data_IF_935525810140
#
_entry.id   IF_935525810140
#
_cell.length_a   1.000
_cell.length_b   1.000
_cell.length_c   1.000
_cell.angle_alpha   90.00
_cell.angle_beta   90.00
_cell.angle_gamma   90.00
#
_symmetry.space_group_name_H-M   'P 1'
#
loop_
_entity.id
_entity.type
_entity.pdbx_description
1 polymer ?
#
# COMPACT_ATOMS: atom_id res chain seq x y z
N UNK A 1 -18.81 -2.81 -3.56
CA UNK A 1 -17.01 -2.68 -3.67
C UNK A 1 -16.53 -1.46 -3.35
N UNK A 2 -16.79 -0.66 -3.66
CA UNK A 2 -15.75 1.02 -3.56
C UNK A 2 -16.21 1.35 -2.13
N UNK A 3 -17.28 1.48 -1.41
CA UNK A 3 -17.58 1.73 -0.49
C UNK A 3 -16.55 0.80 0.87
N UNK A 4 -16.26 -0.04 0.54
CA UNK A 4 -15.62 -1.41 1.65
C UNK A 4 -14.13 -1.15 1.76
N UNK A 5 -13.98 -0.83 0.31
CA UNK A 5 -12.08 0.27 0.45
C UNK A 5 -12.46 1.70 1.16
N UNK A 6 -13.49 2.39 0.96
CA UNK A 6 -13.52 3.65 1.50
C UNK A 6 -13.33 2.86 3.59
N UNK A 7 -14.15 2.10 3.55
CA UNK A 7 -14.45 2.00 5.20
C UNK A 7 -13.21 1.77 5.36
N UNK A 8 -12.33 0.33 5.20
CA UNK A 8 -11.11 -0.02 5.49
C UNK A 8 -9.98 1.27 5.91
N UNK A 9 -10.48 2.20 4.83
CA UNK A 9 -9.45 3.91 4.68
C UNK A 9 -9.95 4.39 6.32
N UNK A 10 -11.17 4.61 6.56
CA UNK A 10 -11.71 5.23 7.22
C UNK A 10 -11.30 4.62 9.02
N UNK A 11 -10.79 3.79 8.89
CA UNK A 11 -11.49 2.64 10.05
C UNK A 11 -9.65 2.91 10.46
N UNK A 12 -9.11 1.99 9.54
CA UNK A 12 -7.16 1.47 9.60
C UNK A 12 -6.57 3.00 9.59
N UNK A 13 -6.50 3.65 8.58
CA UNK A 13 -5.94 5.12 8.62
C UNK A 13 -6.02 6.36 8.87
N UNK A 14 -7.94 6.83 8.56
CA UNK A 14 -8.07 7.83 8.67
C UNK A 14 -8.62 8.16 10.30
N UNK A 15 -8.94 7.19 11.19
CA UNK A 15 -9.30 6.97 12.84
C UNK A 15 -8.27 7.45 13.77
N UNK A 16 -7.22 6.48 13.36
CA UNK A 16 -6.06 6.55 13.82
C UNK A 16 -5.33 8.11 13.28
N UNK A 17 -4.84 8.74 12.58
CA UNK A 17 -4.88 10.17 12.58
C UNK A 17 -5.28 11.01 13.10
N UNK A 18 -6.89 10.69 12.55
CA UNK A 18 -7.63 12.13 12.90
C UNK A 18 -7.61 12.24 14.73
N UNK A 19 -8.26 10.79 15.67
CA UNK A 19 -8.19 11.03 17.17
C UNK A 19 -6.64 11.05 17.64
N UNK A 20 -5.68 10.48 16.96
CA UNK A 20 -4.35 10.55 17.46
C UNK A 20 -4.06 12.01 17.08
N UNK A 21 -4.87 13.08 16.84
CA UNK A 21 -3.83 14.56 16.31
C UNK A 21 -4.86 15.52 17.39
N UNK A 22 -5.60 15.05 17.86
CA UNK A 22 -6.69 15.71 18.81
C UNK A 22 -6.63 15.74 20.36
N UNK A 23 -5.46 14.48 20.61
CA UNK A 23 -5.40 14.08 22.13
C UNK A 23 -4.48 14.91 22.92
N UNK A 24 -4.74 15.19 24.19
CA UNK A 24 -4.12 15.45 25.13
C UNK A 24 -3.43 13.96 25.50
N UNK A 25 -2.30 14.35 26.39
CA UNK A 25 -1.27 13.15 27.13
C UNK A 25 -2.04 12.61 28.24
N UNK A 26 -3.07 13.40 28.84
CA UNK A 26 -4.08 12.75 30.01
C UNK A 26 -5.04 11.87 29.39
N UNK A 27 -5.72 11.54 28.22
CA UNK A 27 -6.32 10.51 27.69
C UNK A 27 -5.91 9.71 26.39
N UNK A 28 -4.71 9.01 26.44
CA UNK A 28 -3.63 8.83 25.03
C UNK A 28 -4.09 6.80 25.68
N UNK A 29 -4.33 6.36 27.02
CA UNK A 29 -5.25 5.36 27.53
C UNK A 29 -6.13 4.96 26.90
N UNK A 30 -7.08 6.09 26.93
CA UNK A 30 -8.50 5.56 26.65
C UNK A 30 -8.66 5.70 25.10
N UNK A 31 -7.63 6.62 24.39
CA UNK A 31 -7.34 6.89 22.62
C UNK A 31 -7.06 5.13 22.48
N UNK A 32 -6.32 4.58 22.82
CA UNK A 32 -5.52 3.33 22.59
C UNK A 32 -6.53 2.46 22.65
N UNK A 33 -7.10 2.00 24.15
CA UNK A 33 -8.59 1.16 23.99
C UNK A 33 -9.24 1.12 22.84
N UNK A 34 -9.76 2.81 22.93
CA UNK A 34 -11.08 2.76 21.71
C UNK A 34 -10.70 2.39 20.20
N UNK A 35 -9.34 3.00 19.83
CA UNK A 35 -9.01 2.54 18.49
C UNK A 35 -8.63 0.92 18.73
N UNK A 36 -8.18 0.69 19.94
CA UNK A 36 -7.95 -0.59 19.51
C UNK A 36 -9.24 -1.86 19.26
N UNK A 37 -10.05 -1.54 20.19
CA UNK A 37 -11.46 -2.00 19.98
C UNK A 37 -11.95 -1.92 18.96
N UNK A 38 -11.66 -0.53 18.37
CA UNK A 38 -12.74 -0.17 16.64
C UNK A 38 -12.33 -1.36 15.91
N UNK A 39 -11.04 -0.82 16.37
CA UNK A 39 -10.18 -2.34 14.94
C UNK A 39 -10.25 -3.57 15.16
N UNK A 40 -10.54 -4.29 16.97
CA UNK A 40 -10.80 -4.72 16.32
C UNK A 40 -12.18 -5.75 16.33
N UNK A 41 -13.05 -4.70 16.90
CA UNK A 41 -14.43 -4.86 15.98
C UNK A 41 -14.88 -4.70 14.92
N UNK A 42 -14.42 -4.19 14.00
CA UNK A 42 -14.22 -4.09 12.37
C UNK A 42 -13.86 -5.02 11.78
N UNK A 43 -12.73 -5.33 12.37
CA UNK A 43 -12.08 -6.65 11.79
C UNK A 43 -12.81 -7.96 12.06
N UNK A 44 -13.55 -8.39 13.38
CA UNK A 44 -14.28 -9.29 13.71
C UNK A 44 -15.76 -9.54 12.38
N UNK A 45 -16.18 -8.19 12.17
CA UNK A 45 -17.35 -8.06 11.30
C UNK A 45 -17.16 -8.28 9.97
N UNK A 46 -15.52 -8.02 9.35
CA UNK A 46 -15.52 -8.13 7.98
C UNK A 46 -14.89 -9.54 7.98
N UNK A 47 -14.28 -9.95 9.41
CA UNK A 47 -14.12 -11.54 9.08
C UNK A 47 -15.54 -12.73 9.17
N UNK A 48 -16.47 -12.06 9.72
CA UNK A 48 -17.82 -12.88 9.56
C UNK A 48 -18.69 -12.93 8.43
N UNK A 49 -18.82 -11.21 8.18
CA UNK A 49 -19.32 -11.14 6.95
C UNK A 49 -19.31 -11.36 5.99
N UNK A 50 -17.42 -11.09 5.43
CA UNK A 50 -16.45 -10.97 4.40
C UNK A 50 -15.98 -12.37 4.25
N UNK A 51 -15.47 -12.80 5.10
CA UNK A 51 -14.31 -13.79 5.56
C UNK A 51 -13.23 -13.49 5.08
N UNK A 52 -12.36 -12.21 5.34
CA UNK A 52 -11.39 -11.49 5.05
C UNK A 52 -10.97 -11.07 6.25
N UNK A 53 -9.99 -10.64 6.47
CA UNK A 53 -9.03 -9.96 7.33
C UNK A 53 -8.16 -8.50 6.46
N UNK A 54 -8.03 -7.73 6.78
CA UNK A 54 -7.26 -6.83 6.33
C UNK A 54 -6.13 -6.60 7.04
N UNK A 55 -4.80 -7.17 7.02
CA UNK A 55 -3.63 -7.43 7.58
C UNK A 55 -2.73 -6.08 7.46
N UNK A 56 -2.90 -5.67 6.47
CA UNK A 56 -2.16 -3.99 5.83
C UNK A 56 -2.48 -3.06 6.70
N UNK A 57 -3.85 -2.87 7.19
CA UNK A 57 -5.03 -2.23 7.57
C UNK A 57 -4.28 -2.25 8.98
N UNK A 58 -4.86 -3.28 9.78
CA UNK A 58 -4.34 -3.94 10.93
C UNK A 58 -2.59 -3.08 11.36
N UNK A 59 -1.63 -3.56 10.36
CA UNK A 59 -0.43 -3.39 10.57
C UNK A 59 -0.31 -1.76 10.94
N UNK A 60 -0.63 -1.40 10.06
CA UNK A 60 -0.71 0.01 10.19
C UNK A 60 -1.47 1.17 11.08
N UNK A 61 -2.31 0.43 11.22
CA UNK A 61 -3.30 0.72 12.86
C UNK A 61 -1.98 1.06 13.76
N UNK A 62 -1.94 -0.72 14.70
CA UNK A 62 -1.12 -0.80 15.39
C UNK A 62 0.24 -0.13 15.49
N UNK A 63 0.98 0.23 13.99
CA UNK A 63 2.13 1.62 13.74
C UNK A 63 1.82 2.68 14.10
N UNK A 64 0.71 3.54 13.49
CA UNK A 64 0.32 4.75 14.04
C UNK A 64 -0.29 4.69 15.57
N UNK A 65 -0.54 3.78 16.20
CA UNK A 65 -1.04 3.76 17.61
C UNK A 65 0.61 3.89 18.41
N UNK A 66 1.54 3.43 17.84
CA UNK A 66 2.95 3.41 18.42
C UNK A 66 3.39 4.57 18.39
N UNK A 67 3.56 5.29 16.81
CA UNK A 67 3.97 6.43 16.94
C UNK A 67 3.34 7.92 17.65
N UNK A 68 1.99 7.42 17.73
CA UNK A 68 1.51 8.37 18.99
C UNK A 68 1.57 8.13 20.63
N UNK A 69 1.81 7.29 20.56
CA UNK A 69 2.28 6.67 22.05
C UNK A 69 3.86 7.41 22.89
N UNK A 70 4.66 7.23 21.25
CA UNK A 70 6.21 7.77 21.74
C UNK A 70 5.77 9.26 21.57
N UNK A 71 5.57 10.03 20.33
CA UNK A 71 5.03 11.17 20.27
C UNK A 71 4.49 12.54 21.47
N UNK A 72 3.70 11.60 22.17
CA UNK A 72 2.58 12.41 22.96
C UNK A 72 3.99 12.75 24.49
N UNK A 73 5.05 12.18 24.10
CA UNK A 73 6.50 12.69 25.48
C UNK A 73 7.35 13.64 24.40
N UNK A 74 6.75 13.92 23.47
CA UNK A 74 8.00 14.92 22.86
C UNK A 74 7.74 16.21 22.88
N UNK A 75 8.66 17.10 23.30
CA UNK A 75 8.58 18.81 23.20
C UNK A 75 8.34 19.23 21.44
N UNK A 76 7.62 20.37 21.91
CA UNK A 76 7.41 21.32 19.85
C UNK A 76 8.52 21.65 19.40
N UNK A 77 8.96 22.17 18.33
CA UNK A 77 9.76 22.40 17.81
C UNK A 77 10.96 21.30 17.45
N UNK A 78 12.44 21.30 17.97
CA UNK A 78 13.15 20.57 17.16
C UNK A 78 13.33 19.54 17.71
N UNK A 79 12.95 18.92 18.76
CA UNK A 79 13.08 17.80 19.57
C UNK A 79 11.74 16.75 18.49
N UNK A 80 11.15 17.48 17.69
CA UNK A 80 9.61 16.61 17.25
C UNK A 80 10.11 16.54 15.62
N UNK A 81 11.13 17.58 15.68
CA UNK A 81 11.79 17.07 13.89
C UNK A 81 13.10 15.93 14.19
N UNK A 82 13.71 15.96 15.04
CA UNK A 82 14.44 14.72 15.57
C UNK A 82 13.92 13.52 15.80
N UNK A 83 12.79 13.79 16.39
CA UNK A 83 11.93 12.47 16.59
C UNK A 83 11.48 12.21 15.47
N UNK A 84 10.79 12.78 14.35
CA UNK A 84 10.00 12.45 13.40
C UNK A 84 11.07 12.12 12.42
N UNK A 85 12.68 12.39 12.45
CA UNK A 85 13.63 11.75 11.26
C UNK A 85 13.99 10.43 12.03
N UNK A 86 13.83 10.14 13.33
CA UNK A 86 14.26 9.10 14.24
C UNK A 86 13.22 7.68 13.47
N UNK A 87 11.56 8.15 13.87
CA UNK A 87 10.62 7.12 13.20
C UNK A 87 10.79 6.74 11.62
N UNK A 88 11.62 7.64 10.77
CA UNK A 88 11.46 8.14 9.37
C UNK A 88 12.84 6.79 9.15
N UNK A 89 14.23 6.86 9.85
CA UNK A 89 14.99 5.87 9.80
C UNK A 89 14.40 4.42 10.43
N UNK A 90 13.84 4.50 11.51
CA UNK A 90 13.58 2.91 12.35
C UNK A 90 12.50 2.70 11.16
N UNK A 91 11.47 3.32 9.92
CA UNK A 91 10.40 2.20 9.21
C UNK A 91 11.15 2.41 7.74
N UNK A 92 12.41 2.93 7.87
CA UNK A 92 13.50 2.70 6.31
C UNK A 92 14.04 1.29 6.92
N UNK A 93 14.43 0.87 7.96
CA UNK A 93 15.05 -0.29 8.16
C UNK A 93 14.01 -1.64 8.57
N UNK A 94 13.16 -1.22 9.26
CA UNK A 94 11.83 -2.22 8.94
C UNK A 94 11.11 -3.02 7.33
N UNK A 95 11.10 -1.70 6.64
CA UNK A 95 10.52 -1.85 5.17
C UNK A 95 12.15 -2.95 4.53
N UNK A 96 13.40 -2.37 5.16
CA UNK A 96 14.73 -3.10 4.80
C UNK A 96 14.71 -4.57 4.93
N UNK A 97 14.62 -4.41 6.37
CA UNK A 97 14.50 -6.52 6.27
C UNK A 97 13.51 -6.86 6.31
N UNK A 98 11.74 -6.56 6.16
CA UNK A 98 10.78 -7.53 5.56
C UNK A 98 11.32 -7.54 3.96
N UNK A 99 11.75 -6.30 3.52
CA UNK A 99 12.60 -6.94 1.86
C UNK A 99 13.74 -8.08 1.65
N UNK A 100 14.42 -8.24 3.04
CA UNK A 100 15.18 -9.19 3.34
C UNK A 100 14.92 -10.63 3.18
N UNK A 101 13.35 -10.84 3.42
CA UNK A 101 13.06 -12.08 3.83
C UNK A 101 12.50 -12.10 2.48
N UNK A 102 12.43 -11.85 1.07
CA UNK A 102 11.54 -11.31 0.35
C UNK A 102 10.23 -11.51 0.09
N UNK A 103 9.92 -10.82 1.33
CA UNK A 103 8.59 -10.27 1.24
C UNK A 103 8.48 -8.99 0.89
N UNK A 104 7.64 -8.62 0.20
CA UNK A 104 7.37 -6.75 -0.40
C UNK A 104 6.11 -6.67 0.34
N UNK A 105 6.09 -5.73 0.96
CA UNK A 105 5.32 -4.63 1.32
C UNK A 105 4.00 -4.41 0.28
N UNK A 106 4.41 -3.90 -0.74
CA UNK A 106 3.82 -3.77 -1.61
C UNK A 106 2.43 -4.93 -2.47
N UNK A 107 3.22 -6.28 -1.80
CA UNK A 107 2.40 -7.27 -2.57
C UNK A 107 0.82 -7.42 -1.80
N UNK A 108 1.58 -7.36 -0.25
CA UNK A 108 0.51 -7.50 1.02
C UNK A 108 -0.63 -6.39 0.84
N UNK A 109 -0.49 -5.62 0.45
CA UNK A 109 -1.18 -4.40 0.36
C UNK A 109 -2.03 -4.11 -0.59
N UNK A 110 -1.60 -4.85 -2.27
CA UNK A 110 -2.04 -5.09 -3.21
C UNK A 110 -3.21 -6.51 -3.21
N UNK A 111 -2.80 -7.29 -2.22
CA UNK A 111 -3.45 -8.53 -2.16
C UNK A 111 -4.72 -8.17 -0.88
N UNK A 112 -4.59 -7.32 -0.11
CA UNK A 112 -5.47 -6.92 0.84
C UNK A 112 -6.80 -6.05 0.04
N UNK A 113 -5.94 -4.93 -1.06
CA UNK A 113 -6.68 -4.35 -1.83
C UNK A 113 -8.20 -5.43 -2.60
N UNK A 114 -7.40 -6.02 -3.38
CA UNK A 114 -7.93 -7.24 -4.18
C UNK A 114 -9.22 -8.11 -3.34
N UNK A 115 -8.89 -8.23 -2.11
CA UNK A 115 -9.42 -9.00 -1.24
C UNK A 115 -10.81 -8.28 -0.76
N UNK A 116 -10.41 -7.09 -0.53
CA UNK A 116 -11.60 -5.87 -0.45
C UNK A 116 -12.82 -5.66 -1.67
N UNK A 117 -12.51 -6.01 -3.02
CA UNK A 117 -12.74 -5.82 -3.88
C UNK A 117 -13.58 -7.25 -3.93
N UNK A 118 -13.13 -8.56 -3.41
CA UNK A 118 -13.91 -9.94 -3.76
C UNK A 118 -13.53 -10.71 -4.34
N UNK A 119 -11.81 -10.41 -4.74
CA UNK A 119 -10.72 -12.03 -4.96
C UNK A 119 -10.35 -12.50 -3.81
N UNK A 120 -10.48 -13.75 -4.46
CA UNK A 120 -10.10 -14.77 -2.86
C UNK A 120 -8.71 -14.74 -3.06
N UNK A 121 -7.83 -15.30 -2.13
CA UNK A 121 -6.18 -15.23 -2.55
C UNK A 121 -5.43 -16.44 -3.56
N UNK A 122 -6.55 -17.17 -4.09
CA UNK A 122 -5.87 -17.77 -5.14
C UNK A 122 -6.02 -17.11 -6.49
N UNK A 123 -7.03 -16.81 -6.58
CA UNK A 123 -7.40 -15.52 -7.94
C UNK A 123 -6.07 -14.36 -7.96
N UNK A 124 -5.66 -13.92 -6.47
CA UNK A 124 -5.18 -12.84 -6.44
C UNK A 124 -3.23 -13.49 -6.97
N UNK A 125 -3.60 -14.65 -6.77
CA UNK A 125 -1.82 -14.88 -7.06
C UNK A 125 -1.89 -15.55 -7.88
N UNK A 126 -2.69 -15.85 -8.92
CA UNK A 126 -2.87 -16.53 -10.68
C UNK A 126 -2.53 -14.66 -11.16
N UNK A 127 -3.53 -13.22 -11.00
CA UNK A 127 -3.49 -12.67 -11.46
C UNK A 127 -1.67 -11.78 -11.48
N UNK A 128 -1.17 -11.87 -9.41
CA UNK A 128 0.27 -10.99 -9.81
C UNK A 128 1.42 -12.01 -10.58
N UNK A 129 1.11 -13.33 -10.78
CA UNK A 129 2.00 -14.00 -11.65
C UNK A 129 2.02 -14.07 -13.33
N UNK A 130 0.64 -13.85 -14.04
CA UNK A 130 0.21 -13.60 -15.37
C UNK A 130 0.54 -12.31 -15.37
N UNK A 131 0.74 -11.39 -14.82
CA UNK A 131 1.30 -10.08 -15.35
C UNK A 131 2.42 -9.71 -14.93
N UNK A 132 3.29 -10.33 -14.35
CA UNK A 132 4.59 -10.28 -13.89
C UNK A 132 4.43 -9.00 -12.67
N UNK A 133 3.75 -8.78 -11.54
CA UNK A 133 3.59 -7.77 -10.93
C UNK A 133 4.66 -7.64 -9.66
N UNK A 134 5.10 -8.92 -9.70
CA UNK A 134 6.00 -9.18 -8.25
C UNK A 134 7.92 -8.08 -9.18
N UNK A 135 7.85 -7.59 -9.95
CA UNK A 135 8.94 -7.25 -10.21
C UNK A 135 8.49 -5.62 -10.45
N UNK A 136 7.19 -5.08 -10.71
CA UNK A 136 7.01 -3.84 -10.35
C UNK A 136 6.26 -3.66 -8.77
N UNK A 137 6.34 -4.73 -8.13
CA UNK A 137 5.89 -4.13 -6.43
C UNK A 137 7.93 -4.16 -6.17
N UNK A 138 8.99 -4.99 -6.16
CA UNK A 138 9.68 -4.94 -6.24
C UNK A 138 10.51 -3.01 -6.36
N UNK A 139 10.17 -2.80 -7.77
CA UNK A 139 10.26 -1.28 -8.40
C UNK A 139 9.91 -0.15 -7.18
N UNK A 140 8.54 -0.56 -7.15
CA UNK A 140 7.53 0.76 -6.44
C UNK A 140 8.30 0.24 -4.68
N UNK A 141 8.48 -0.94 -4.64
CA UNK A 141 8.79 -0.41 -2.73
C UNK A 141 10.47 0.02 -2.62
N UNK A 142 11.48 -0.13 -3.40
CA UNK A 142 12.87 -0.12 -4.26
C UNK A 142 12.57 1.72 -4.15
N UNK A 143 11.31 2.32 -4.90
CA UNK A 143 11.23 3.94 -4.73
C UNK A 143 10.99 4.52 -3.74
N UNK A 144 9.98 3.81 -3.06
CA UNK A 144 9.53 4.21 -1.74
C UNK A 144 11.11 4.61 -0.74
N UNK A 145 11.86 3.31 -0.63
CA UNK A 145 13.07 3.06 0.11
C UNK A 145 13.98 4.26 -0.18
N UNK A 146 14.10 4.82 -1.61
CA UNK A 146 14.83 5.86 -1.70
C UNK A 146 14.35 7.33 -1.10
N UNK A 147 13.26 7.21 -1.43
CA UNK A 147 11.98 8.47 -1.20
C UNK A 147 12.67 8.69 0.36
N UNK A 148 11.92 7.59 1.52
CA UNK A 148 12.78 7.58 2.96
C UNK A 148 14.00 7.92 3.31
N UNK A 149 15.30 7.14 2.31
CA UNK A 149 16.04 7.33 2.69
C UNK A 149 16.90 8.54 2.42
N UNK A 150 16.73 9.79 1.10
CA UNK A 150 16.67 10.91 0.33
C UNK A 150 16.28 11.69 1.53
N UNK A 151 15.08 11.86 2.14
CA UNK A 151 14.42 12.68 3.09
C UNK A 151 15.14 11.95 4.78
N UNK A 152 15.57 11.50 5.15
CA UNK A 152 16.08 10.97 6.29
C UNK A 152 17.88 11.52 5.74
N UNK A 153 18.62 11.42 4.43
CA UNK A 153 19.94 12.14 4.35
C UNK A 153 19.68 13.57 4.61
N UNK A 154 18.65 14.22 3.93
CA UNK A 154 18.73 15.81 3.58
C UNK A 154 17.91 16.43 5.62
N UNK A 155 17.37 15.72 6.50
CA UNK A 155 16.94 15.88 7.75
C UNK A 155 18.02 16.02 8.73
N UNK A 156 18.93 14.42 8.72
CA UNK A 156 20.32 14.55 9.47
C UNK A 156 21.13 15.39 9.11
N UNK A 157 21.35 15.52 7.97
CA UNK A 157 21.96 16.51 7.47
C UNK A 157 21.75 18.66 7.93
N UNK A 158 20.33 18.49 8.23
CA UNK A 158 20.09 19.33 8.56
C UNK A 158 20.13 19.66 9.90
N UNK A 159 19.99 18.47 10.74
CA UNK A 159 20.36 18.53 12.39
C UNK A 159 21.28 18.92 12.60
N UNK A 160 22.86 18.09 11.86
CA UNK A 160 23.99 18.24 12.51
C UNK A 160 24.70 19.72 11.93
N UNK A 161 23.91 19.84 10.91
CA UNK A 161 24.50 21.30 10.63
C UNK A 161 24.43 22.54 10.95
N UNK A 162 22.95 23.01 11.17
CA UNK A 162 22.09 23.70 11.29
C UNK A 162 21.63 23.81 12.74
N UNK A 163 21.56 22.95 13.66
CA UNK A 163 21.07 22.48 14.66
C UNK A 163 19.75 22.93 15.42
N UNK A 164 19.64 23.44 16.91
CA UNK A 164 18.34 23.94 17.04
C UNK A 164 18.06 24.94 16.11
N UNK A 165 18.90 25.74 16.02
CA UNK A 165 18.61 27.49 15.64
C UNK A 165 17.53 27.19 14.31
N UNK A 166 18.31 26.68 13.54
CA UNK A 166 17.96 26.60 12.00
C UNK A 166 17.46 25.47 11.11
N UNK A 167 17.37 24.16 11.97
CA UNK A 167 16.87 23.35 11.33
C UNK A 167 16.33 22.74 10.19
N UNK A 168 15.10 24.15 9.86
CA UNK A 168 14.48 24.17 8.99
C UNK A 168 14.76 25.31 7.75
N UNK A 169 16.07 25.21 7.68
CA UNK A 169 16.74 25.59 6.34
C UNK A 169 16.69 25.06 5.17
N UNK A 170 16.60 23.78 5.31
CA UNK A 170 16.52 22.28 4.58
C UNK A 170 14.94 22.16 4.32
N UNK A 171 14.11 22.70 4.67
CA UNK A 171 12.43 22.56 4.60
C UNK A 171 12.10 22.62 2.92
N UNK A 172 12.57 23.70 2.27
CA UNK A 172 12.50 23.47 0.96
C UNK A 172 12.87 22.63 -0.07
N UNK A 173 14.25 22.50 0.62
CA UNK A 173 14.76 20.89 0.06
C UNK A 173 13.77 19.66 -0.27
N UNK A 174 13.84 19.53 1.24
CA UNK A 174 12.94 18.06 1.94
C UNK A 174 11.48 18.14 1.11
N UNK A 175 10.45 19.50 0.77
CA UNK A 175 9.25 19.05 -0.09
C UNK A 175 9.87 19.17 -1.40
N UNK A 176 10.49 19.53 -1.80
CA UNK A 176 10.96 19.08 -3.24
C UNK A 176 10.71 18.00 -3.36
N UNK A 177 12.31 17.56 -2.78
CA UNK A 177 12.46 15.90 -2.91
C UNK A 177 11.15 15.09 -2.63
N UNK A 178 10.81 15.23 -1.74
CA UNK A 178 9.63 14.67 -1.24
C UNK A 178 7.90 15.13 -2.57
N UNK A 179 8.23 15.49 -3.19
CA UNK A 179 7.28 16.32 -4.10
C UNK A 179 7.85 15.20 -5.45
N UNK A 180 8.77 15.34 -5.53
CA UNK A 180 9.26 14.73 -6.79
C UNK A 180 9.06 13.19 -6.63
N UNK A 181 9.29 12.60 -5.46
CA UNK A 181 9.41 10.74 -5.10
C UNK A 181 8.12 10.43 -5.45
N UNK A 182 6.97 11.20 -4.68
CA UNK A 182 5.66 10.98 -5.01
C UNK A 182 5.04 10.88 -6.25
N UNK A 183 5.67 12.08 -6.77
CA UNK A 183 5.20 11.58 -8.44
C UNK A 183 5.53 10.91 -9.10
N UNK A 184 6.96 10.33 -8.83
CA UNK A 184 7.45 8.42 -9.29
C UNK A 184 6.87 7.62 -8.63
N UNK A 185 6.42 7.60 -7.75
CA UNK A 185 5.41 7.02 -6.68
C UNK A 185 4.05 6.23 -7.39
N UNK A 186 3.33 7.67 -7.45
CA UNK A 186 2.01 7.17 -8.46
C UNK A 186 2.07 7.52 -9.85
N UNK A 187 3.02 7.67 -10.09
CA UNK A 187 3.53 6.97 -11.61
C UNK A 187 3.72 5.31 -11.89
N UNK A 188 4.39 4.87 -10.79
CA UNK A 188 4.41 3.50 -10.81
C UNK A 188 3.29 2.60 -10.27
N UNK A 189 2.35 3.36 -9.60
CA UNK A 189 1.27 2.43 -8.78
C UNK A 189 0.00 2.57 -10.22
N UNK A 190 0.10 3.56 -10.59
CA UNK A 190 -0.96 3.67 -11.75
C UNK A 190 -0.12 2.28 -12.93
N UNK A 191 1.10 2.53 -13.37
CA UNK A 191 1.61 1.63 -13.90
C UNK A 191 0.97 0.00 -13.57
N UNK A 192 1.45 0.15 -12.38
CA UNK A 192 0.75 -1.54 -11.75
C UNK A 192 -0.80 -1.74 -12.05
N UNK A 193 -1.43 -1.00 -11.36
CA UNK A 193 -2.91 -0.44 -12.11
C UNK A 193 -3.63 -1.06 -12.94
N UNK A 194 -3.10 -0.19 -14.13
CA UNK A 194 -3.61 -0.52 -15.95
C UNK A 194 -2.81 -1.96 -16.08
N UNK A 195 -1.62 -2.38 -15.81
CA UNK A 195 -1.29 -3.64 -16.51
C UNK A 195 -2.22 -4.88 -16.49
N UNK A 196 -3.14 -5.23 -16.15
CA UNK A 196 -3.77 -6.33 -16.17
C UNK A 196 -4.75 -6.01 -17.11
N UNK A 197 -5.46 -4.68 -16.96
CA UNK A 197 -6.65 -4.26 -18.20
C UNK A 197 -5.84 -4.21 -19.30
N UNK A 198 -4.45 -3.68 -19.56
CA UNK A 198 -4.27 -3.45 -20.88
C UNK A 198 -3.69 -4.84 -21.63
N UNK A 199 -3.41 -5.93 -20.84
CA UNK A 199 -3.14 -7.28 -21.40
C UNK A 199 -4.37 -8.12 -21.82
N UNK A 200 -5.30 -7.40 -21.08
CA UNK A 200 -6.80 -7.73 -21.48
C UNK A 200 -7.59 -7.39 -22.93
N UNK A 201 -6.90 -6.07 -22.89
CA UNK A 201 -7.90 -5.47 -23.85
C UNK A 201 -6.60 -5.82 -25.23
N UNK A 202 -4.86 -6.19 -24.81
CA UNK A 202 -4.24 -6.64 -26.35
C UNK A 202 -5.00 -8.14 -26.38
N UNK A 203 -5.37 -9.29 -25.72
CA UNK A 203 -5.72 -10.41 -26.39
C UNK A 203 -6.85 -10.13 -26.64
N UNK A 204 -7.89 -9.52 -26.35
CA UNK A 204 -9.00 -9.13 -27.03
C UNK A 204 -8.99 -8.88 -28.26
N UNK A 205 -8.10 -7.71 -28.64
CA UNK A 205 -7.67 -7.20 -29.50
C UNK A 205 -6.77 -8.86 -30.79
N UNK A 206 -5.94 -8.98 -30.27
CA UNK A 206 -5.52 -10.26 -31.47
C UNK A 206 -6.26 -11.73 -31.31
N UNK A 207 -7.01 -11.56 -30.44
CA UNK A 207 -8.41 -12.72 -30.84
C UNK A 207 -8.98 -12.38 -31.94
N UNK A 208 -9.71 -11.09 -31.76
CA UNK A 208 -10.54 -10.09 -32.99
C UNK A 208 -10.10 -10.24 -34.67
N UNK A 209 -8.38 -10.46 -34.38
CA UNK A 209 -7.82 -10.34 -35.76
C UNK A 209 -7.95 -11.75 -36.44
N UNK A 210 -7.64 -12.66 -34.80
CA UNK A 210 -7.60 -14.28 -35.30
C UNK A 210 -9.03 -14.82 -35.59
N UNK A 211 -10.11 -14.63 -35.13
CA UNK A 211 -11.21 -14.90 -35.27
C UNK A 211 -11.89 -14.05 -37.12
N UNK A 212 -11.06 -12.79 -37.62
CA UNK A 212 -11.02 -12.74 -38.62
C UNK A 212 -10.18 -13.66 -39.97
N UNK A 213 -9.23 -14.38 -39.22
CA UNK A 213 -8.45 -15.52 -40.44
C UNK A 213 -9.31 -16.72 -40.28
N UNK A 214 -10.51 -17.02 -39.39
CA UNK A 214 -10.61 -18.61 -38.92
C UNK A 214 -11.89 -18.49 -39.39
N UNK A 215 -12.62 -18.26 -39.82
CA UNK A 215 -13.71 -17.80 -40.57
C UNK A 215 -14.49 -19.24 -41.27
N UNK A 216 -13.28 -20.26 -41.52
CA UNK A 216 -13.05 -20.91 -42.33
C UNK A 216 -12.84 -21.95 -42.13
N UNK A 217 -12.68 -22.88 -40.28
CA UNK A 217 -12.75 -24.04 -39.70
C UNK A 217 -13.52 -23.85 -38.90
N UNK A 218 -15.07 -24.01 -39.42
CA UNK A 218 -16.19 -24.51 -38.26
C UNK A 218 -16.70 -26.13 -38.74
N UNK A 219 -15.78 -26.92 -38.02
CA UNK A 219 -15.86 -28.29 -38.53
C UNK A 219 -17.40 -28.43 -37.97
N UNK A 220 -18.12 -29.03 -38.73
CA UNK A 220 -19.67 -28.98 -38.40
C UNK A 220 -19.87 -30.37 -38.16
N UNK A 221 -20.18 -30.60 -37.00
CA UNK A 221 -20.12 -32.11 -36.47
C UNK A 221 -21.44 -32.90 -36.78
N UNK A 222 -22.56 -32.17 -37.09
CA UNK A 222 -23.06 -33.12 -37.99
C UNK A 222 -22.61 -33.93 -39.00
N UNK A 223 -21.44 -33.60 -39.78
CA UNK A 223 -20.93 -34.36 -40.64
C UNK A 223 -20.41 -35.56 -40.47
N UNK A 224 -19.97 -35.79 -38.47
CA UNK A 224 -19.71 -37.20 -38.08
C UNK A 224 -20.68 -37.90 -37.52
N UNK A 225 -22.29 -37.30 -38.05
CA UNK A 225 -23.66 -37.82 -37.00
C UNK A 225 -24.33 -39.09 -37.98
N UNK A 226 -23.34 -39.64 -38.94
CA UNK A 226 -23.99 -40.32 -40.26
C UNK A 226 -23.09 -41.91 -40.00
N UNK A 227 -21.99 -42.46 -39.53
CA UNK A 227 -20.86 -42.75 -39.85
C UNK A 227 -21.15 -43.98 -39.04
N UNK A 228 -22.51 -44.39 -37.84
CA UNK A 228 -22.52 -45.37 -37.70
C UNK A 228 -23.97 -45.78 -37.68
N UNK A 229 -24.61 -46.10 -39.10
CA UNK A 229 -25.68 -47.12 -39.20
C UNK A 229 -25.02 -48.09 -39.94
#
# INVERSE_FOLDING_TARGET
MKYRIIFDIMIYIMAPVLLGSMINVNYLTYFIMSLASIGLFYTTITKFKQDRINVSGLVFMALSIVLFIFKSKVNLGFDMYVYNTFFLILGSVLISLIGMFGKNICNYIYKDILNVIGYNDLNVAIIVKKNELEKEFNKLSSLVMIHMLALIFIRVYSIVAYGVDNYLKTSDLENLTSILLIMGEIYLISKIISKPKNKVRINKKKNKSNYKQNEKKVINLNQYKNVNK
#
